data_IF_364396317269
#
_entry.id   IF_364396317269
#
_cell.length_a   1.000
_cell.length_b   1.000
_cell.length_c   1.000
_cell.angle_alpha   90.00
_cell.angle_beta   90.00
_cell.angle_gamma   90.00
#
_symmetry.space_group_name_H-M   'P 1'
#
loop_
_entity.id
_entity.type
_entity.pdbx_description
1 polymer ?
#
# COMPACT_ATOMS: atom_id res chain seq x y z
N UNK A 1 -4.64 12.91 4.62
CA UNK A 1 -3.51 11.95 4.72
C UNK A 1 -3.04 11.56 5.92
N UNK A 2 -3.00 12.03 6.93
CA UNK A 2 -2.37 12.43 8.29
C UNK A 2 -3.17 11.31 8.98
N UNK A 3 -4.25 11.05 9.17
CA UNK A 3 -4.98 9.71 9.74
C UNK A 3 -4.70 8.26 9.26
N UNK A 4 -4.15 8.35 8.38
CA UNK A 4 -3.62 7.20 6.83
C UNK A 4 -1.91 6.73 7.15
N UNK A 5 -1.12 8.01 7.83
CA UNK A 5 -0.15 7.76 8.01
C UNK A 5 0.17 7.43 9.38
N UNK A 6 -0.83 7.81 10.34
CA UNK A 6 -1.25 7.49 11.93
C UNK A 6 -1.57 6.12 12.16
N UNK A 7 -2.67 5.63 11.20
CA UNK A 7 -2.99 4.09 11.01
C UNK A 7 -1.80 3.29 10.47
N UNK A 8 -0.99 3.70 9.80
CA UNK A 8 0.03 2.75 9.06
C UNK A 8 1.08 2.64 10.11
N UNK A 9 1.48 4.01 11.21
CA UNK A 9 2.79 3.70 12.11
C UNK A 9 2.48 2.72 13.19
N UNK A 10 0.86 2.60 13.16
CA UNK A 10 0.06 1.86 14.71
C UNK A 10 0.38 0.53 14.20
N UNK A 11 -0.14 0.25 12.60
CA UNK A 11 -0.01 -1.35 12.19
C UNK A 11 1.36 -2.06 12.28
N UNK A 12 2.24 -0.60 11.81
CA UNK A 12 4.23 -1.33 11.44
C UNK A 12 4.56 -1.73 12.76
N UNK A 13 4.10 -1.01 13.71
CA UNK A 13 4.69 -0.92 15.59
C UNK A 13 3.72 -2.21 15.79
N UNK A 14 2.80 -2.71 15.59
CA UNK A 14 2.12 -3.83 15.94
C UNK A 14 2.67 -5.28 15.14
N UNK A 15 3.16 -5.29 14.24
CA UNK A 15 3.99 -6.14 13.09
C UNK A 15 5.15 -6.59 13.89
N UNK A 16 6.13 -5.08 14.21
CA UNK A 16 7.23 -5.36 14.94
C UNK A 16 7.20 -6.17 16.16
N UNK A 17 5.95 -5.63 17.05
CA UNK A 17 5.62 -7.05 18.35
C UNK A 17 4.46 -8.11 18.21
N UNK A 18 4.21 -8.75 17.14
CA UNK A 18 4.03 -9.88 17.02
C UNK A 18 4.81 -10.48 15.92
N UNK A 19 6.04 -10.30 15.44
CA UNK A 19 6.86 -10.71 14.96
C UNK A 19 6.43 -11.15 13.57
N UNK A 20 5.63 -10.37 12.73
CA UNK A 20 5.19 -10.47 11.77
C UNK A 20 5.42 -9.35 10.33
N UNK A 21 5.19 -9.57 8.96
CA UNK A 21 5.83 -9.17 7.69
C UNK A 21 5.11 -8.12 7.82
N UNK A 22 5.47 -6.48 8.20
CA UNK A 22 4.91 -5.34 7.50
C UNK A 22 4.87 -5.10 6.11
N UNK A 23 4.11 -4.79 4.86
CA UNK A 23 4.04 -4.77 3.85
C UNK A 23 3.61 -3.42 3.73
N UNK A 24 4.75 -2.50 3.34
CA UNK A 24 4.28 -1.13 2.75
C UNK A 24 3.74 -0.75 0.90
N UNK A 25 2.49 -1.65 0.88
CA UNK A 25 1.70 -1.51 -0.26
C UNK A 25 1.74 0.19 -0.77
N UNK A 26 1.64 1.19 0.20
CA UNK A 26 1.70 2.29 -0.55
C UNK A 26 2.96 2.75 -1.63
N UNK A 27 4.20 2.08 -1.20
CA UNK A 27 5.05 2.85 -1.93
C UNK A 27 5.24 2.46 -3.54
N UNK A 28 4.21 1.62 -3.89
CA UNK A 28 3.78 0.87 -5.31
C UNK A 28 2.85 1.52 -5.79
N UNK A 29 2.00 2.50 -5.19
CA UNK A 29 0.28 3.01 -5.78
C UNK A 29 0.67 4.72 -5.67
N UNK A 30 1.08 5.07 -4.80
CA UNK A 30 0.90 6.83 -4.55
C UNK A 30 2.01 7.68 -5.24
N UNK A 31 1.57 8.67 -5.60
CA UNK A 31 2.39 9.55 -5.83
C UNK A 31 3.42 10.00 -4.98
N UNK A 32 4.33 11.18 -5.27
CA UNK A 32 4.99 11.82 -3.98
C UNK A 32 4.23 12.61 -3.16
N UNK A 33 3.29 13.02 -3.81
CA UNK A 33 2.20 13.91 -2.74
C UNK A 33 1.65 12.59 -1.68
N UNK A 34 1.72 11.62 -2.01
CA UNK A 34 1.06 10.54 -1.43
C UNK A 34 -0.34 10.06 -1.94
N UNK A 35 -0.78 10.67 -3.06
CA UNK A 35 -2.01 9.90 -3.32
C UNK A 35 -2.01 9.09 -4.36
N UNK A 36 -3.12 8.62 -4.74
CA UNK A 36 -3.40 7.66 -5.99
C UNK A 36 -3.50 8.46 -6.92
N UNK A 37 -3.06 8.35 -8.28
CA UNK A 37 -2.67 9.43 -9.28
C UNK A 37 -3.56 9.51 -9.94
N UNK A 38 -3.61 10.45 -10.63
CA UNK A 38 -4.85 10.66 -11.70
C UNK A 38 -5.37 9.48 -12.37
N UNK A 39 -6.70 9.43 -12.52
CA UNK A 39 -7.18 8.36 -13.40
C UNK A 39 -7.13 6.97 -13.05
N UNK A 40 -6.18 6.82 -11.82
CA UNK A 40 -6.12 5.48 -10.96
C UNK A 40 -7.59 4.24 -10.31
N UNK A 41 -8.38 6.05 -10.19
CA UNK A 41 -9.83 5.01 -9.57
C UNK A 41 -10.69 6.33 -10.48
N UNK A 42 -12.14 5.71 -10.51
CA UNK A 42 -12.77 6.07 -11.27
C UNK A 42 -13.84 7.37 -10.40
N UNK A 43 -13.64 6.86 -8.87
CA UNK A 43 -14.36 7.74 -7.87
C UNK A 43 -13.81 8.34 -6.46
N UNK A 44 -12.41 8.38 -7.07
CA UNK A 44 -11.55 8.64 -6.20
C UNK A 44 -10.63 7.71 -4.74
N UNK A 45 -11.74 6.68 -4.65
CA UNK A 45 -11.42 5.47 -3.98
C UNK A 45 -11.28 4.35 -4.49
N UNK A 46 -11.81 3.37 -5.28
CA UNK A 46 -11.32 2.47 -5.77
C UNK A 46 -10.75 2.14 -7.22
N UNK A 47 -9.45 1.34 -6.52
CA UNK A 47 -8.53 1.37 -7.57
C UNK A 47 -8.87 0.88 -8.92
N UNK A 48 -8.78 1.26 -10.28
CA UNK A 48 -8.64 0.39 -11.51
C UNK A 48 -8.22 -1.02 -11.72
N UNK A 49 -8.67 -1.94 -12.43
CA UNK A 49 -7.87 -2.66 -13.05
C UNK A 49 -6.30 -2.85 -12.99
N UNK A 50 -5.64 -1.61 -13.65
CA UNK A 50 -4.10 -1.38 -13.69
C UNK A 50 -3.67 -1.09 -12.60
N UNK A 51 -4.20 -0.60 -11.73
CA UNK A 51 -3.55 -0.83 -10.11
C UNK A 51 -3.80 -1.83 -9.21
N UNK A 52 -5.01 -2.56 -9.31
CA UNK A 52 -4.99 -3.66 -8.57
C UNK A 52 -3.85 -4.62 -9.36
N UNK A 53 -3.28 -4.58 -10.46
CA UNK A 53 -2.32 -5.30 -10.98
C UNK A 53 -0.94 -5.19 -10.77
N UNK A 54 -0.67 -3.79 -10.16
CA UNK A 54 0.58 -3.18 -10.26
C UNK A 54 0.63 -3.79 -8.30
N UNK A 55 -0.52 -3.33 -7.92
CA UNK A 55 -0.31 -3.96 -6.52
C UNK A 55 -0.11 -5.62 -5.96
N UNK A 56 -0.70 -6.11 -6.95
CA UNK A 56 -0.25 -7.78 -7.16
C UNK A 56 0.79 -8.15 -7.19
N UNK A 57 1.55 -7.21 -8.59
CA UNK A 57 3.50 -7.37 -8.36
C UNK A 57 3.69 -7.08 -7.20
N UNK A 58 3.65 -5.73 -6.92
CA UNK A 58 4.41 -5.58 -5.59
C UNK A 58 4.64 -6.46 -4.70
N UNK A 59 2.99 -7.33 -4.37
CA UNK A 59 2.61 -8.21 -2.99
C UNK A 59 3.98 -9.42 -3.52
N UNK A 60 3.81 -9.83 -4.63
CA UNK A 60 4.58 -11.17 -5.81
C UNK A 60 5.91 -11.21 -5.26
N UNK A 61 6.68 -9.80 -5.08
CA UNK A 61 8.42 -9.36 -4.85
C UNK A 61 8.49 -9.68 -3.50
N UNK A 62 7.84 -9.48 -2.50
CA UNK A 62 7.88 -10.20 -1.08
C UNK A 62 7.62 -11.66 -0.63
N UNK A 63 6.72 -12.08 -1.68
CA UNK A 63 6.38 -13.24 -1.10
C UNK A 63 7.26 -14.23 -1.79
N UNK A 64 7.72 -13.88 -2.66
CA UNK A 64 8.43 -14.86 -3.40
C UNK A 64 10.13 -15.53 -3.12
N UNK A 65 10.32 -14.89 -1.82
CA UNK A 65 11.66 -14.20 -1.20
C UNK A 65 11.66 -14.97 0.00
N UNK A 66 10.69 -15.28 0.83
CA UNK A 66 10.03 -16.26 2.10
C UNK A 66 9.78 -17.41 1.91
#
# INVERSE_FOLDING_TARGET
MENVAIFHRYIYEMCEQENVCFLNVQEALVDDEGYLPGGAASDGIHMRKEYCMKWLEYIKCYIVQN
#
